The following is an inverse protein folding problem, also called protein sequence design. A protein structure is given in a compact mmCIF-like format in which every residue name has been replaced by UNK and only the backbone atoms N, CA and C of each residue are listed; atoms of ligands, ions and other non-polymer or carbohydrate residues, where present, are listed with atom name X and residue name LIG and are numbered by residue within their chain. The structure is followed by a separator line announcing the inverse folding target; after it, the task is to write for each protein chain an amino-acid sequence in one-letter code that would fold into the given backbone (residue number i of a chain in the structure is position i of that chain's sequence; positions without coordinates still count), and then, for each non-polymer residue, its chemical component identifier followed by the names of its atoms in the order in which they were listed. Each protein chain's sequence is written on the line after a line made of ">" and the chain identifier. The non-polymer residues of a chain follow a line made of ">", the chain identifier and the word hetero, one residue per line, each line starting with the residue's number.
data_IF_178515158217
#
_entry.id   IF_178515158217
#
_cell.length_a   1.000
_cell.length_b   1.000
_cell.length_c   1.000
_cell.angle_alpha   90.00
_cell.angle_beta   90.00
_cell.angle_gamma   90.00
#
_symmetry.space_group_name_H-M   'P 1'
#
loop_
_entity.id
_entity.type
_entity.pdbx_description
1 polymer ?
#
# COMPACT_ATOMS: atom_id res chain seq x y z
N UNK A 1 11.97 -3.41 7.72
CA UNK A 1 13.70 -2.98 8.81
C UNK A 1 13.24 -2.06 9.35
N UNK A 2 13.36 -2.19 10.81
CA UNK A 2 13.25 -1.13 11.78
C UNK A 2 13.08 -2.01 13.32
N UNK A 3 13.29 -1.75 14.63
CA UNK A 3 12.83 -0.14 14.67
C UNK A 3 14.04 1.41 14.12
N UNK A 4 13.06 2.25 13.32
CA UNK A 4 14.05 3.24 12.85
C UNK A 4 13.02 4.73 14.16
N UNK A 5 13.96 5.63 13.70
CA UNK A 5 13.12 7.00 14.25
C UNK A 5 12.44 7.60 13.09
N UNK A 6 11.34 7.81 13.58
CA UNK A 6 10.00 8.46 12.48
C UNK A 6 10.48 9.76 11.62
N UNK A 7 11.24 10.57 12.59
CA UNK A 7 11.68 11.90 12.20
C UNK A 7 12.59 11.75 10.94
N UNK A 8 13.67 10.74 10.88
CA UNK A 8 14.25 10.48 9.72
C UNK A 8 13.77 9.60 9.06
N UNK A 9 13.21 8.51 9.44
CA UNK A 9 12.32 7.40 8.56
C UNK A 9 11.69 8.12 7.25
N UNK A 10 10.77 9.19 7.65
CA UNK A 10 10.45 9.93 6.10
C UNK A 10 10.37 10.60 5.28
N UNK A 11 11.90 10.98 5.79
CA UNK A 11 12.77 11.77 4.70
C UNK A 11 13.01 11.13 3.90
N UNK A 12 13.18 9.75 4.00
CA UNK A 12 14.13 8.37 3.49
C UNK A 12 13.11 7.70 2.90
N UNK A 13 11.73 7.97 3.00
CA UNK A 13 10.79 6.79 2.13
C UNK A 13 10.30 8.11 1.41
N UNK A 14 10.47 9.36 1.47
CA UNK A 14 10.24 10.16 0.51
C UNK A 14 11.13 10.19 -0.70
N UNK A 15 12.23 9.62 -0.37
CA UNK A 15 13.55 9.63 -1.49
C UNK A 15 13.47 8.38 -2.25
N UNK A 16 12.66 7.44 -1.50
CA UNK A 16 12.49 6.23 -2.56
C UNK A 16 13.42 4.78 -1.79
N UNK A 17 13.51 5.15 -0.36
CA UNK A 17 14.20 4.13 0.32
C UNK A 17 12.95 3.02 0.23
N UNK A 18 12.17 3.09 0.40
CA UNK A 18 11.45 2.26 1.17
C UNK A 18 10.24 2.19 0.22
N UNK A 19 9.72 1.06 0.42
CA UNK A 19 8.28 0.57 -0.67
C UNK A 19 7.23 0.78 0.79
N UNK A 20 7.43 1.11 1.92
CA UNK A 20 5.99 1.39 3.02
C UNK A 20 6.89 1.45 3.94
N UNK A 21 6.20 2.17 4.87
CA UNK A 21 6.40 2.19 6.26
C UNK A 21 5.62 2.20 7.08
N UNK A 22 6.13 1.49 8.55
CA UNK A 22 4.63 1.24 9.26
C UNK A 22 5.03 2.02 10.67
N UNK A 23 4.26 2.81 10.83
CA UNK A 23 3.84 3.35 11.93
C UNK A 23 3.77 2.66 13.24
N UNK A 24 3.88 3.46 14.56
CA UNK A 24 3.42 2.32 16.24
C UNK A 24 2.30 3.28 16.23
N UNK A 25 1.88 4.11 15.92
CA UNK A 25 0.96 5.60 16.54
C UNK A 25 0.24 6.07 15.16
N UNK A 26 -0.87 6.68 15.16
CA UNK A 26 -1.94 6.73 14.45
C UNK A 26 -1.09 8.42 13.99
N UNK A 27 -0.69 9.36 14.83
CA UNK A 27 -0.39 11.10 14.64
C UNK A 27 1.06 10.58 14.17
N UNK A 28 1.92 9.75 14.04
CA UNK A 28 3.39 9.28 13.72
C UNK A 28 3.36 9.30 12.27
N UNK A 29 2.58 8.52 11.75
CA UNK A 29 1.90 8.33 9.78
C UNK A 29 1.25 9.52 9.75
N UNK A 30 0.19 9.97 10.28
CA UNK A 30 -0.78 10.51 9.89
C UNK A 30 -0.25 12.22 9.25
N UNK A 31 0.39 12.58 10.55
CA UNK A 31 1.21 13.67 10.60
C UNK A 31 2.27 13.92 9.36
N UNK A 32 3.11 13.10 8.87
CA UNK A 32 4.11 12.74 7.90
C UNK A 32 3.57 12.63 6.65
N UNK A 33 2.45 11.65 6.47
CA UNK A 33 1.51 11.60 5.24
C UNK A 33 1.12 13.24 4.94
N UNK A 34 0.20 13.96 5.40
CA UNK A 34 -0.13 15.04 4.95
C UNK A 34 0.56 16.03 5.22
N UNK A 35 1.93 16.26 5.16
CA UNK A 35 3.04 17.41 5.04
C UNK A 35 3.36 16.65 3.91
N UNK A 36 3.49 15.43 3.31
CA UNK A 36 4.25 15.07 1.59
C UNK A 36 3.74 15.07 0.96
N UNK A 37 2.19 15.07 0.37
CA UNK A 37 1.23 15.04 0.01
C UNK A 37 -0.37 14.71 -0.14
N UNK A 38 -0.70 15.75 1.31
CA UNK A 38 -2.34 15.72 1.32
C UNK A 38 -3.26 15.49 0.41
N UNK A 39 -3.29 16.20 -0.92
CA UNK A 39 -4.36 15.97 -1.75
C UNK A 39 -4.27 14.61 -2.08
N UNK A 40 -3.40 13.94 -2.55
CA UNK A 40 -3.18 12.67 -3.08
C UNK A 40 -3.46 11.71 -2.48
N UNK A 41 -3.21 11.66 -0.80
CA UNK A 41 -3.06 10.53 -0.02
C UNK A 41 -4.11 9.57 0.36
N UNK A 42 -4.45 8.49 -0.19
CA UNK A 42 -5.55 7.11 -0.24
C UNK A 42 -5.59 6.42 0.81
N UNK A 43 -6.69 6.57 1.81
CA UNK A 43 -6.51 5.30 2.90
C UNK A 43 -7.22 4.20 2.09
N UNK A 44 -6.25 3.44 2.42
CA UNK A 44 -6.52 1.72 1.89
C UNK A 44 -6.91 0.95 3.28
N UNK A 45 -7.58 -0.14 3.57
CA UNK A 45 -7.80 -1.13 4.31
C UNK A 45 -7.30 -2.39 3.92
N UNK A 46 -6.49 -2.33 4.89
CA UNK A 46 -5.93 -3.63 4.44
C UNK A 46 -6.79 -5.45 5.28
N UNK A 47 -6.76 -6.23 5.40
CA UNK A 47 -7.74 -7.46 5.89
C UNK A 47 -8.59 -7.97 5.72
N UNK A 48 -9.72 -6.50 4.77
CA UNK A 48 -11.09 -7.02 4.19
C UNK A 48 -10.89 -8.20 2.99
N UNK A 49 -11.77 -9.06 2.72
CA UNK A 49 -12.66 -9.46 2.01
C UNK A 49 -12.88 -8.67 0.27
N UNK A 50 -12.89 -7.44 0.69
CA UNK A 50 -13.13 -6.38 -0.13
C UNK A 50 -12.59 -5.35 -0.94
N UNK A 51 -11.66 -4.91 -1.76
CA UNK A 51 -10.88 -3.59 -2.29
C UNK A 51 -11.60 -2.63 -1.37
N UNK A 52 -11.50 -1.79 -0.05
CA UNK A 52 -12.23 -0.84 0.53
C UNK A 52 -10.81 0.52 0.20
N UNK A 53 -11.26 1.70 -0.54
CA UNK A 53 -10.67 2.62 -0.37
C UNK A 53 -11.12 3.79 0.27
N UNK A 54 -10.72 5.09 0.42
CA UNK A 54 -11.38 5.92 1.15
C UNK A 54 -10.45 7.41 0.69
N UNK A 55 -10.95 8.47 0.69
CA UNK A 55 -9.76 9.78 0.89
C UNK A 55 -9.77 10.26 2.17
N UNK A 56 -8.89 10.88 2.15
CA UNK A 56 -7.98 11.25 3.55
C UNK A 56 -9.00 12.72 4.21
N UNK A 57 -9.72 13.41 3.49
CA UNK A 57 -10.39 14.70 3.92
C UNK A 57 -11.72 14.33 4.99
N UNK A 58 -11.78 14.93 5.97
CA UNK A 58 -13.53 15.19 6.24
C UNK A 58 -14.34 15.27 5.54
N UNK A 59 -15.41 15.95 6.01
CA UNK A 59 -17.32 16.09 5.63
C UNK A 59 -17.06 17.04 5.31
N UNK A 60 -15.77 18.43 5.79
CA UNK A 60 -16.34 19.53 4.77
C UNK A 60 -17.65 20.48 4.73
N UNK A 61 -18.55 20.15 5.93
CA UNK A 61 -19.60 20.24 6.43
C UNK A 61 -19.80 21.93 5.66
N UNK A 62 -19.30 22.89 5.86
CA UNK A 62 -18.85 24.34 5.57
C UNK A 62 -19.25 24.56 4.02
N UNK A 63 -18.71 23.64 2.94
CA UNK A 63 -18.60 24.05 2.03
C UNK A 63 -19.90 22.99 1.31
N UNK A 64 -20.68 22.50 1.79
CA UNK A 64 -21.62 21.51 1.15
C UNK A 64 -22.93 21.98 0.44
N UNK A 65 -23.29 21.58 -0.79
CA UNK A 65 -24.19 21.91 -1.64
C UNK A 65 -23.51 23.25 -2.26
N UNK A 66 -22.21 23.95 -2.15
CA UNK A 66 -21.89 24.72 -2.82
C UNK A 66 -21.16 25.34 -3.92
N UNK A 67 -21.20 23.24 -4.56
CA UNK A 67 -20.16 23.35 -5.66
C UNK A 67 -18.87 23.91 -5.75
N UNK A 68 -18.30 23.95 -4.59
CA UNK A 68 -16.22 24.23 -4.43
C UNK A 68 -15.76 22.98 -3.79
N UNK A 69 -16.42 21.68 -3.21
CA UNK A 69 -15.48 21.12 -2.77
C UNK A 69 -14.18 20.73 -3.83
N UNK A 70 -13.00 19.98 -3.61
CA UNK A 70 -12.03 19.44 -4.38
C UNK A 70 -12.48 18.21 -4.13
N UNK A 71 -11.97 17.41 -5.85
CA UNK A 71 -12.56 16.27 -6.15
C UNK A 71 -11.34 15.33 -5.79
N UNK A 72 -10.09 16.09 -6.12
CA UNK A 72 -8.69 14.95 -6.46
C UNK A 72 -8.60 13.78 -5.47
N UNK A 73 -8.88 13.76 -4.24
CA UNK A 73 -8.22 12.91 -3.37
C UNK A 73 -9.77 11.80 -3.30
N UNK A 74 -11.02 12.06 -3.50
CA UNK A 74 -12.29 11.41 -4.45
C UNK A 74 -11.08 10.40 -5.57
N UNK A 75 -11.10 11.19 -6.65
CA UNK A 75 -10.91 10.75 -7.95
C UNK A 75 -9.51 9.85 -7.56
N UNK A 76 -8.48 9.78 -7.06
CA UNK A 76 -7.28 9.19 -6.17
C UNK A 76 -7.65 8.15 -5.85
N UNK A 77 -8.42 8.15 -5.13
CA UNK A 77 -9.45 7.19 -4.04
C UNK A 77 -9.66 5.90 -4.94
N UNK A 78 -11.11 6.45 -6.13
CA UNK A 78 -10.88 5.24 -7.36
C UNK A 78 -10.60 5.01 -8.17
N UNK A 79 -9.23 5.78 -8.64
CA UNK A 79 -8.01 5.03 -9.44
C UNK A 79 -7.23 4.38 -8.81
N UNK A 80 -6.68 4.38 -7.70
CA UNK A 80 -6.27 3.23 -6.87
C UNK A 80 -7.27 1.61 -6.07
N UNK A 81 -8.69 2.27 -6.09
CA UNK A 81 -9.51 1.05 -6.50
C UNK A 81 -9.22 0.06 -7.50
N UNK A 82 -9.06 1.02 -8.59
CA UNK A 82 -9.53 0.41 -10.12
C UNK A 82 -8.11 -0.80 -10.11
N UNK A 83 -7.02 0.20 -9.96
CA UNK A 83 -5.75 -0.81 -9.94
C UNK A 83 -5.32 -1.90 -9.15
N UNK A 84 -5.66 -1.99 -8.11
CA UNK A 84 -5.94 -2.70 -6.79
C UNK A 84 -6.77 -3.68 -7.35
N UNK A 85 -8.10 -4.13 -7.96
CA UNK A 85 -9.34 -4.75 -8.71
C UNK A 85 -8.85 -5.22 -10.13
N UNK A 86 -7.79 -4.46 -10.65
CA UNK A 86 -7.09 -5.56 -11.99
C UNK A 86 -5.82 -6.26 -11.38
N UNK A 87 -5.44 -5.91 -10.64
CA UNK A 87 -4.18 -7.08 -10.13
C UNK A 87 -5.03 -7.96 -9.43
N UNK A 88 -5.89 -7.64 -8.97
CA UNK A 88 -6.22 -8.82 -7.57
C UNK A 88 -7.19 -10.27 -8.70
N UNK A 89 -7.59 -9.89 -10.44
CA UNK A 89 -8.03 -10.01 -11.33
C UNK A 89 -7.03 -11.41 -11.78
N UNK A 90 -6.10 -10.32 -11.92
CA UNK A 90 -4.66 -11.16 -12.81
C UNK A 90 -4.40 -12.75 -11.67
N UNK A 91 -4.57 -12.19 -10.37
CA UNK A 91 -3.68 -13.35 -9.33
C UNK A 91 -4.78 -14.37 -9.10
N UNK A 92 -6.10 -13.75 -9.66
CA UNK A 92 -7.32 -15.01 -9.51
C UNK A 92 -7.21 -16.31 -10.42
N UNK A 93 -6.30 -15.82 -11.54
CA UNK A 93 -6.41 -17.27 -12.57
C UNK A 93 -5.34 -18.00 -11.92
N UNK A 94 -4.43 -17.59 -11.07
CA UNK A 94 -3.57 -18.60 -10.04
C UNK A 94 -3.67 -19.44 -9.15
N UNK A 95 -4.84 -18.64 -7.99
CA UNK A 95 -5.45 -19.28 -6.96
C UNK A 95 -6.32 -19.82 -7.03
N UNK A 96 -6.55 -20.97 -7.77
CA UNK A 96 -8.41 -21.69 -8.18
C UNK A 96 -8.70 -21.75 -6.39
N UNK A 97 -9.97 -21.74 -6.24
CA UNK A 97 -10.70 -22.50 -5.56
C UNK A 97 -10.69 -23.49 -4.25
N UNK A 98 -10.62 -22.85 -2.90
CA UNK A 98 -10.23 -23.40 -1.75
C UNK A 98 -10.83 -22.70 -0.41
N UNK A 99 -12.14 -22.50 -0.37
CA UNK A 99 -13.15 -22.10 0.58
C UNK A 99 -12.93 -23.54 1.42
N UNK A 100 -11.48 -24.15 1.91
CA UNK A 100 -11.98 -24.97 3.43
C UNK A 100 -11.15 -24.03 4.41
N UNK A 101 -12.40 -24.33 5.11
CA UNK A 101 -11.83 -24.19 6.68
C UNK A 101 -10.29 -24.76 7.20
N UNK A 102 -9.28 -24.22 7.50
CA UNK A 102 -8.44 -25.58 7.74
C UNK A 102 -8.70 -26.13 9.22
N UNK A 103 -8.99 -28.08 8.84
CA UNK A 103 -9.01 -29.24 9.64
C UNK A 103 -7.56 -28.92 10.96
N UNK A 104 -8.07 -28.97 12.17
CA UNK A 104 -6.84 -28.99 12.96
C UNK A 104 -6.47 -30.36 12.76
N UNK A 105 -5.25 -30.73 12.10
CA UNK A 105 -4.60 -32.22 12.35
C UNK A 105 -3.90 -32.71 11.09
N UNK A 106 -3.28 -32.09 9.99
CA UNK A 106 -2.83 -32.33 9.38
C UNK A 106 -1.14 -32.25 9.04
N UNK A 107 -0.32 -33.61 9.64
CA UNK A 107 1.12 -33.44 9.92
C UNK A 107 1.86 -33.75 8.82
N UNK A 108 2.43 -32.17 8.70
CA UNK A 108 4.12 -32.66 7.64
C UNK A 108 4.24 -33.61 6.47
N UNK A 109 4.05 -33.40 5.21
CA UNK A 109 4.79 -34.13 4.02
C UNK A 109 5.53 -32.96 3.19
N UNK A 110 6.70 -32.96 3.14
CA UNK A 110 7.97 -32.97 1.70
C UNK A 110 7.41 -31.68 1.30
N UNK A 111 7.88 -30.50 1.42
CA UNK A 111 7.83 -29.75 0.36
C UNK A 111 9.09 -29.45 -0.17
N UNK A 112 9.24 -29.87 -1.16
CA UNK A 112 10.85 -29.48 -2.59
C UNK A 112 11.44 -28.16 -2.44
N UNK A 113 12.80 -28.51 -2.67
CA UNK A 113 13.08 -27.46 -2.26
C UNK A 113 13.26 -27.04 -4.53
N UNK A 114 12.82 -25.53 -4.61
CA UNK A 114 12.62 -24.69 -5.38
C UNK A 114 13.51 -23.41 -5.46
N UNK A 115 15.11 -24.08 -5.45
CA UNK A 115 15.63 -22.17 -5.92
C UNK A 115 15.42 -21.77 -6.82
N UNK A 116 14.79 -20.46 -6.97
CA UNK A 116 14.67 -19.28 -7.79
C UNK A 116 15.75 -18.15 -7.47
N UNK A 117 16.29 -18.11 -8.65
CA UNK A 117 17.90 -17.24 -8.30
C UNK A 117 16.96 -15.64 -8.41
N UNK A 118 17.75 -14.73 -8.06
CA UNK A 118 16.93 -13.41 -8.39
C UNK A 118 18.05 -12.95 -9.33
N UNK A 119 17.31 -12.08 -10.54
CA UNK A 119 17.99 -11.39 -11.46
C UNK A 119 19.10 -10.45 -10.85
N UNK A 120 20.31 -10.58 -11.78
CA UNK A 120 21.50 -9.37 -11.66
C UNK A 120 21.19 -7.78 -11.85
N UNK A 121 21.48 -7.10 -10.83
CA UNK A 121 21.35 -6.03 -11.50
C UNK A 121 22.24 -5.57 -12.60
N UNK A 122 21.55 -4.95 -13.66
CA UNK A 122 21.97 -4.01 -14.45
C UNK A 122 23.39 -2.89 -14.04
N UNK A 123 24.44 -3.12 -14.31
CA UNK A 123 25.58 -2.05 -13.60
C UNK A 123 25.82 -1.15 -14.89
N UNK A 124 25.21 0.35 -13.94
CA UNK A 124 25.27 1.77 -14.93
C UNK A 124 26.36 2.13 -14.25
N UNK A 125 27.16 1.87 -15.65
CA UNK A 125 28.75 2.31 -15.30
C UNK A 125 28.45 3.67 -15.10
N UNK A 126 29.43 4.54 -13.94
CA UNK A 126 29.11 5.72 -13.24
C UNK A 126 29.52 7.17 -14.13
N UNK A 127 28.47 7.81 -14.20
CA UNK A 127 29.28 9.52 -15.09
C UNK A 127 29.75 10.42 -13.26
N UNK A 128 30.99 10.06 -13.37
CA UNK A 128 31.34 11.62 -12.75
C UNK A 128 30.71 12.62 -13.03
N UNK A 129 30.76 13.43 -11.56
CA UNK A 129 30.32 14.98 -10.96
C UNK A 129 29.40 15.18 -11.38
#
# INVERSE_FOLDING_TARGET
>A
VGPLPADTLFCRARAGEFDGVVAMYHDQGHIALKLMDFHRAVNITLGLPIIRTSPTYGTAFDIAWQGVAEIQGMLEAARVASVLAAARADTGGCLGSSGASPQPGEVMGSLRSTTATPPTPLAVQGQRR
#
